data_IF_877592855606
#
_entry.id   IF_877592855606
#
_cell.length_a   1.000
_cell.length_b   1.000
_cell.length_c   1.000
_cell.angle_alpha   90.00
_cell.angle_beta   90.00
_cell.angle_gamma   90.00
#
_symmetry.space_group_name_H-M   'P 1'
#
loop_
_entity.id
_entity.type
_entity.pdbx_description
1 polymer ?
#
# COMPACT_ATOMS: atom_id res chain seq x y z
N UNK A 1 -0.27 -16.53 -3.62
CA UNK A 1 -0.66 -15.76 -5.24
C UNK A 1 -1.00 -14.34 -5.11
N UNK A 2 -0.93 -13.68 -5.95
CA UNK A 2 -1.12 -11.94 -5.66
C UNK A 2 -1.72 -11.07 -7.17
N UNK A 3 -2.62 -10.00 -6.59
CA UNK A 3 -3.15 -9.45 -7.61
C UNK A 3 -3.04 -8.17 -7.56
N UNK A 4 -2.83 -7.00 -8.60
CA UNK A 4 -2.95 -5.45 -8.75
C UNK A 4 -3.35 -5.31 -10.01
N UNK A 5 -4.48 -4.09 -9.93
CA UNK A 5 -4.66 -3.56 -11.26
C UNK A 5 -4.23 -2.01 -11.43
N UNK A 6 -3.92 -1.67 -12.15
CA UNK A 6 -2.67 -0.50 -13.07
C UNK A 6 -4.37 0.30 -13.82
N UNK A 7 -4.35 1.20 -13.24
CA UNK A 7 -5.36 2.36 -13.96
C UNK A 7 -4.55 2.95 -15.14
N UNK A 8 -5.24 3.56 -16.10
CA UNK A 8 -4.90 4.64 -16.68
C UNK A 8 -4.76 5.87 -15.87
N UNK A 9 -3.63 6.88 -15.64
CA UNK A 9 -2.99 7.74 -14.99
C UNK A 9 -2.34 7.29 -13.97
N UNK A 10 -1.64 6.13 -13.62
CA UNK A 10 -0.81 6.02 -13.05
C UNK A 10 -1.55 5.72 -11.14
N UNK A 11 -2.91 5.18 -10.90
CA UNK A 11 -3.31 4.82 -10.14
C UNK A 11 -2.97 3.22 -10.10
N UNK A 12 -2.71 2.53 -8.88
CA UNK A 12 -2.27 1.13 -8.84
C UNK A 12 -3.25 0.83 -7.38
N UNK A 13 -4.05 -0.16 -7.70
CA UNK A 13 -4.81 -0.67 -6.87
C UNK A 13 -6.30 -1.33 -7.15
N UNK A 14 -7.16 -1.83 -6.32
CA UNK A 14 -6.21 -2.69 -5.03
C UNK A 14 -5.41 -3.37 -5.18
N UNK A 15 -4.54 -4.01 -4.60
CA UNK A 15 -3.37 -4.81 -4.44
C UNK A 15 -3.06 -5.50 -3.26
N UNK A 16 -3.55 -7.23 -3.51
CA UNK A 16 -4.14 -8.36 -2.70
C UNK A 16 -3.29 -9.50 -2.87
N UNK A 17 -3.25 -9.77 -1.77
CA UNK A 17 -1.97 -11.63 -2.08
C UNK A 17 -2.75 -12.57 -1.06
N UNK A 18 -2.04 -14.14 -1.18
CA UNK A 18 -2.45 -14.50 -0.12
C UNK A 18 -1.81 -14.45 0.88
N UNK A 19 -1.03 -13.31 1.49
CA UNK A 19 0.04 -13.30 2.78
C UNK A 19 0.41 -11.80 2.09
N UNK A 20 1.02 -11.06 3.18
CA UNK A 20 1.14 -10.17 3.16
C UNK A 20 2.75 -10.11 2.21
N UNK A 21 3.28 -10.86 2.33
CA UNK A 21 4.71 -10.93 0.88
C UNK A 21 4.33 -10.67 -0.45
N UNK A 22 3.49 -11.78 -0.82
CA UNK A 22 2.67 -11.72 -2.04
C UNK A 22 2.57 -10.78 -2.55
N UNK A 23 1.73 -9.68 -1.36
CA UNK A 23 1.41 -8.74 -2.14
C UNK A 23 2.16 -7.24 -1.92
N UNK A 24 3.15 -7.49 -1.28
CA UNK A 24 4.25 -6.91 -1.36
C UNK A 24 4.82 -7.17 -2.67
N UNK A 25 5.29 -8.18 -2.87
CA UNK A 25 5.93 -8.21 -4.57
C UNK A 25 5.33 -7.92 -5.37
N UNK A 26 3.99 -8.09 -5.72
CA UNK A 26 2.97 -7.53 -6.49
C UNK A 26 3.38 -6.23 -6.76
N UNK A 27 3.11 -5.26 -5.54
CA UNK A 27 3.12 -4.04 -5.57
C UNK A 27 4.60 -3.53 -6.12
N UNK A 28 5.84 -4.02 -5.40
CA UNK A 28 6.93 -3.66 -6.11
C UNK A 28 6.78 -4.08 -7.67
N UNK A 29 6.66 -4.87 -7.83
CA UNK A 29 6.67 -5.71 -10.02
C UNK A 29 5.93 -4.66 -10.18
N UNK A 30 4.70 -3.88 -10.18
CA UNK A 30 4.14 -2.66 -10.56
C UNK A 30 4.38 -1.28 -9.95
N UNK A 31 5.30 -1.47 -9.13
CA UNK A 31 6.28 0.34 -9.29
C UNK A 31 7.20 -0.18 -9.69
N UNK A 32 7.84 -0.81 -10.22
CA UNK A 32 9.01 -1.55 -11.44
C UNK A 32 8.82 -1.17 -12.39
N UNK A 33 7.48 -1.02 -12.71
CA UNK A 33 6.93 -1.40 -14.79
C UNK A 33 6.46 0.42 -14.45
N UNK A 34 6.13 0.92 -13.53
CA UNK A 34 5.48 2.48 -13.67
C UNK A 34 6.09 3.76 -14.19
N UNK A 35 5.56 3.84 -15.43
CA UNK A 35 6.01 4.77 -16.30
C UNK A 35 6.44 6.68 -15.94
N UNK A 36 5.86 6.49 -14.66
CA UNK A 36 5.78 8.10 -14.27
C UNK A 36 5.30 7.87 -13.06
N UNK A 37 4.25 9.21 -12.34
CA UNK A 37 3.82 9.22 -11.33
C UNK A 37 2.96 8.02 -11.03
N UNK A 38 2.83 7.73 -10.20
CA UNK A 38 2.36 6.40 -9.64
C UNK A 38 1.02 6.94 -8.55
N UNK A 39 0.26 6.62 -8.50
CA UNK A 39 -0.75 6.59 -6.72
C UNK A 39 -1.42 5.39 -6.47
N UNK A 40 -1.00 5.20 -4.98
CA UNK A 40 -1.16 4.06 -4.63
C UNK A 40 -2.64 4.34 -3.13
N UNK A 41 -3.10 2.86 -2.78
CA UNK A 41 -4.10 3.58 -2.31
C UNK A 41 -3.42 1.75 -1.45
N UNK A 42 -3.06 2.11 0.04
CA UNK A 42 -2.55 0.70 0.80
C UNK A 42 -3.25 0.87 2.15
N UNK A 43 -3.74 -0.21 2.47
CA UNK A 43 -4.30 -0.33 4.06
C UNK A 43 -3.31 -0.12 4.94
N UNK A 44 -3.08 1.05 5.64
CA UNK A 44 -2.34 1.36 6.70
C UNK A 44 -1.80 0.56 7.76
N UNK A 45 -2.62 -0.60 8.01
CA UNK A 45 -2.12 -1.90 8.81
C UNK A 45 -1.53 -2.89 8.34
N UNK A 46 -0.99 -2.54 6.84
CA UNK A 46 -0.30 -3.59 5.76
C UNK A 46 1.34 -2.80 5.74
N UNK A 47 1.97 -3.22 6.93
CA UNK A 47 3.40 -2.47 6.97
C UNK A 47 4.38 -2.61 6.03
N UNK A 48 4.16 -4.12 4.99
CA UNK A 48 4.85 -4.68 3.86
C UNK A 48 3.91 -3.60 3.02
N UNK A 49 3.41 -3.48 2.53
CA UNK A 49 2.81 -2.75 1.71
C UNK A 49 3.38 -1.39 1.64
N UNK A 50 3.45 -0.57 2.96
CA UNK A 50 3.75 0.78 3.29
C UNK A 50 5.35 0.75 2.69
N UNK A 51 5.57 -0.24 3.27
CA UNK A 51 8.03 -0.24 3.21
C UNK A 51 7.96 -0.64 1.82
N UNK A 52 7.50 -1.03 0.83
CA UNK A 52 7.34 -0.98 -0.57
C UNK A 52 7.30 -0.02 -0.87
N UNK A 53 6.10 0.96 -0.62
CA UNK A 53 6.16 2.16 -1.39
C UNK A 53 6.55 3.25 -0.90
N UNK A 54 7.27 3.42 0.52
CA UNK A 54 8.27 3.83 0.81
C UNK A 54 9.44 4.00 0.20
N UNK A 55 9.99 2.66 0.21
CA UNK A 55 11.13 2.34 -0.47
C UNK A 55 11.55 2.62 -1.97
N UNK A 56 10.17 2.26 -2.64
CA UNK A 56 10.04 2.94 -4.06
C UNK A 56 10.37 4.23 -4.15
N UNK A 57 10.24 5.36 -3.36
CA UNK A 57 10.42 6.91 -3.26
C UNK A 57 8.34 7.30 -3.02
N UNK A 58 7.53 6.49 -2.69
CA UNK A 58 6.43 7.10 -3.01
C UNK A 58 6.26 7.76 -1.56
N UNK A 59 5.59 9.29 -1.47
CA UNK A 59 5.10 9.97 -0.25
C UNK A 59 4.10 9.73 0.41
N UNK A 60 3.95 9.57 1.49
CA UNK A 60 2.56 9.63 2.08
C UNK A 60 1.75 10.82 1.88
N UNK A 61 0.30 10.55 1.28
CA UNK A 61 -0.63 11.97 1.04
C UNK A 61 -1.68 12.48 2.25
N UNK A 62 -1.85 13.62 1.83
CA UNK A 62 -1.99 14.58 3.38
C UNK A 62 -3.49 13.40 4.43
N UNK A 63 -4.18 12.55 3.51
CA UNK A 63 -4.94 11.96 4.32
C UNK A 63 -4.25 11.15 5.70
N UNK A 64 -4.71 10.65 6.90
CA UNK A 64 -4.50 10.30 7.79
C UNK A 64 -5.10 8.89 7.23
N UNK A 65 -4.16 7.80 6.85
CA UNK A 65 -4.43 6.34 6.73
C UNK A 65 -4.45 6.01 8.26
N UNK A 66 -4.82 4.58 8.22
CA UNK A 66 -4.70 3.95 9.42
C UNK A 66 -2.74 4.12 10.13
N UNK A 67 -3.08 4.17 11.72
CA UNK A 67 -1.74 4.17 12.47
C UNK A 67 -1.10 2.98 12.08
N UNK A 68 0.43 2.83 11.44
CA UNK A 68 1.39 2.11 11.54
C UNK A 68 1.64 1.26 13.10
N UNK A 69 1.23 0.62 13.76
CA UNK A 69 1.14 -0.01 15.20
C UNK A 69 2.50 -1.00 14.57
N UNK A 70 3.19 -0.34 15.89
CA UNK A 70 4.47 -1.15 16.18
C UNK A 70 3.74 -2.60 16.30
N UNK A 71 4.90 -3.81 16.36
CA UNK A 71 4.49 -5.16 16.55
C UNK A 71 3.66 -5.73 17.34
N UNK A 72 3.93 -5.07 18.41
CA UNK A 72 3.09 -5.53 20.09
C UNK A 72 1.79 -4.42 20.46
N UNK A 73 1.26 -3.95 19.32
CA UNK A 73 0.20 -3.00 20.15
C UNK A 73 -1.21 -3.74 18.91
N UNK A 74 -1.94 -4.28 19.69
CA UNK A 74 -3.58 -4.04 18.99
C UNK A 74 -4.29 -3.40 18.23
N UNK A 75 -4.51 -3.55 16.99
CA UNK A 75 -5.51 -2.64 16.19
C UNK A 75 -6.79 -1.94 17.30
N UNK A 76 -6.99 -1.02 17.42
CA UNK A 76 -8.03 -0.84 17.82
C UNK A 76 -9.56 -1.59 16.96
N UNK A 77 -10.63 -1.98 18.19
CA UNK A 77 -11.74 -2.76 17.62
C UNK A 77 -12.96 -1.92 16.56
N UNK A 78 -12.52 -0.19 16.90
CA UNK A 78 -13.87 0.33 16.13
C UNK A 78 -12.96 1.09 15.11
N UNK A 79 -12.34 1.10 14.61
CA UNK A 79 -11.77 1.65 13.69
C UNK A 79 -12.18 1.61 12.03
N UNK A 80 -13.01 2.33 11.20
CA UNK A 80 -12.33 2.57 10.15
C UNK A 80 -11.50 2.14 9.35
N UNK A 81 -11.50 0.82 8.60
CA UNK A 81 -10.19 0.65 7.94
C UNK A 81 -9.89 1.49 6.48
N UNK A 82 -9.09 2.68 6.83
CA UNK A 82 -8.60 3.62 6.31
C UNK A 82 -7.37 3.26 5.42
N UNK A 83 -7.26 3.81 4.17
CA UNK A 83 -6.14 3.68 3.51
C UNK A 83 -4.82 4.34 3.82
N UNK A 84 -3.61 4.70 3.41
CA UNK A 84 -2.91 5.70 3.39
C UNK A 84 -2.72 5.67 0.99
N UNK A 85 -2.92 6.85 1.09
CA UNK A 85 -2.81 7.48 -0.34
C UNK A 85 -1.19 7.75 -0.35
N UNK A 86 -0.64 7.12 -1.19
CA UNK A 86 0.67 7.47 -1.78
C UNK A 86 0.94 7.86 -3.03
N UNK A 87 1.75 8.73 -3.17
CA UNK A 87 2.56 9.47 -4.70
C UNK A 87 3.39 9.99 -4.72
#
# INVERSE_FOLDING_TARGET
>A
GAYSYVFPGGEIGPVAGSDGDSAARALAAELARAPGDVRVRIPGSSRALVEVALGAGLQLGPVPGLLLLSDTVRPPAALAIGGYMLF
#
